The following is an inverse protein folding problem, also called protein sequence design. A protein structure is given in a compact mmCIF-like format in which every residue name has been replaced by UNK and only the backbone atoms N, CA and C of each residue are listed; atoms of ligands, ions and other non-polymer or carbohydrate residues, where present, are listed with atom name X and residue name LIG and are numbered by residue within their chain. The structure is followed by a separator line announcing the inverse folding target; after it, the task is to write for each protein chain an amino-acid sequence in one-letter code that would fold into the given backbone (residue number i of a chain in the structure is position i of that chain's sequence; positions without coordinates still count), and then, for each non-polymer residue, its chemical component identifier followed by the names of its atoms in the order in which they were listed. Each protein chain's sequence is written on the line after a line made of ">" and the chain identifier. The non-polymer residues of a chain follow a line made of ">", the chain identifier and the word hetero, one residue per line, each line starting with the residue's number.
data_IF_493947264693
#
_entry.id   IF_493947264693
#
_cell.length_a   1.000
_cell.length_b   1.000
_cell.length_c   1.000
_cell.angle_alpha   90.00
_cell.angle_beta   90.00
_cell.angle_gamma   90.00
#
_symmetry.space_group_name_H-M   'P 1'
#
loop_
_entity.id
_entity.type
_entity.pdbx_description
1 polymer ?
#
# COMPACT_ATOMS: atom_id res chain seq x y z
N UNK A 1 -23.70 20.98 1.83
CA UNK A 1 -23.02 19.50 2.30
C UNK A 1 -21.67 19.42 1.98
N UNK A 2 -20.88 19.34 3.50
CA UNK A 2 -19.57 19.72 2.61
C UNK A 2 -18.58 18.60 3.06
N UNK A 3 -18.22 17.87 2.08
CA UNK A 3 -17.41 16.67 1.87
C UNK A 3 -16.56 16.73 2.89
N UNK A 4 -16.65 15.68 4.14
CA UNK A 4 -15.77 15.48 5.28
C UNK A 4 -14.61 14.51 4.91
N UNK A 5 -13.15 15.11 4.16
CA UNK A 5 -11.70 14.57 3.80
C UNK A 5 -11.26 14.50 4.95
N UNK A 6 -11.40 13.25 5.50
CA UNK A 6 -10.15 12.62 6.33
C UNK A 6 -8.95 12.42 5.67
N UNK A 7 -7.78 12.43 6.27
CA UNK A 7 -6.61 11.84 6.04
C UNK A 7 -5.78 11.28 6.56
N UNK A 8 -5.22 10.08 5.64
CA UNK A 8 -4.89 8.42 6.06
C UNK A 8 -3.40 8.32 5.82
N UNK A 9 -2.93 8.00 6.96
CA UNK A 9 -1.06 7.72 7.16
C UNK A 9 -0.95 6.48 7.19
N UNK A 10 0.08 5.69 6.61
CA UNK A 10 0.58 4.36 6.65
C UNK A 10 1.61 4.45 8.36
N UNK A 11 0.80 3.69 8.91
CA UNK A 11 1.91 3.04 9.94
C UNK A 11 2.61 1.78 10.16
N UNK A 12 3.58 1.17 9.80
CA UNK A 12 4.16 -0.19 10.21
C UNK A 12 3.66 -1.37 8.90
N UNK A 13 4.37 -1.56 7.89
CA UNK A 13 4.24 -2.04 6.79
C UNK A 13 5.01 -3.79 6.79
N UNK A 14 5.74 -3.85 8.11
CA UNK A 14 6.41 -5.07 8.27
C UNK A 14 5.69 -6.53 9.00
N UNK A 15 5.18 -5.94 10.37
CA UNK A 15 4.56 -7.07 11.23
C UNK A 15 3.54 -6.47 11.31
N UNK A 16 2.21 -7.34 10.35
CA UNK A 16 0.42 -7.01 10.41
C UNK A 16 0.17 -8.35 10.54
N UNK A 17 -0.88 -8.63 11.07
CA UNK A 17 -1.67 -9.16 11.53
C UNK A 17 -2.18 -10.68 10.20
N UNK A 18 -2.43 -11.87 10.33
CA UNK A 18 -2.64 -12.03 9.28
C UNK A 18 -3.82 -11.78 8.17
N UNK A 19 -3.64 -11.91 6.59
CA UNK A 19 -4.89 -10.96 5.94
C UNK A 19 -4.77 -9.48 5.86
N UNK A 20 -3.82 -8.49 6.70
CA UNK A 20 -3.70 -7.12 7.05
C UNK A 20 -2.63 -6.54 5.97
N UNK A 21 -3.08 -5.60 5.40
CA UNK A 21 -1.70 -5.82 3.89
C UNK A 21 -0.96 -4.44 4.57
N UNK A 22 -1.75 -3.61 5.38
CA UNK A 22 -1.59 -2.25 6.01
C UNK A 22 -2.35 -1.77 6.86
N UNK A 23 -2.09 -0.82 7.90
CA UNK A 23 -2.89 0.00 8.51
C UNK A 23 -2.59 1.63 8.62
N UNK A 24 -3.88 2.40 8.37
CA UNK A 24 -3.63 3.95 8.31
C UNK A 24 -4.23 4.13 9.59
N UNK A 25 -3.55 5.31 10.07
CA UNK A 25 -3.91 6.14 10.90
C UNK A 25 -5.18 7.11 10.43
N UNK A 26 -6.51 7.61 10.73
CA UNK A 26 -7.45 8.20 10.15
C UNK A 26 -7.00 9.73 11.26
N UNK A 27 -6.95 10.55 10.61
CA UNK A 27 -6.92 12.17 11.09
C UNK A 27 -8.58 12.68 10.63
N UNK A 28 -8.36 13.94 11.37
CA UNK A 28 -9.88 14.76 10.97
C UNK A 28 -9.02 15.73 10.74
N UNK A 29 -9.59 17.22 10.17
CA UNK A 29 -9.46 17.86 9.35
C UNK A 29 -8.39 18.91 9.93
N UNK A 30 -8.76 19.28 11.24
CA UNK A 30 -7.37 20.20 12.08
C UNK A 30 -5.83 18.62 12.83
N UNK A 31 -6.28 17.24 11.54
CA UNK A 31 -4.84 16.42 11.89
C UNK A 31 -4.85 15.96 13.17
N UNK A 32 -5.95 16.07 13.94
CA UNK A 32 -6.40 15.12 15.10
C UNK A 32 -6.55 13.79 14.89
N UNK A 33 -5.71 12.85 15.30
CA UNK A 33 -6.29 11.43 15.30
C UNK A 33 -7.45 11.03 16.00
N UNK A 34 -8.29 10.33 14.91
CA UNK A 34 -9.73 10.14 15.52
C UNK A 34 -9.66 8.43 15.45
N UNK A 35 -8.53 7.78 14.73
CA UNK A 35 -9.11 5.81 15.17
C UNK A 35 -7.71 5.32 13.80
N UNK A 36 -7.53 4.12 14.12
CA UNK A 36 -6.38 3.29 13.38
C UNK A 36 -7.72 2.56 12.41
N UNK A 37 -7.19 2.35 10.58
CA UNK A 37 -8.01 1.19 10.07
C UNK A 37 -7.34 0.30 9.87
N UNK A 38 -7.84 -0.66 8.96
CA UNK A 38 -6.66 -2.06 8.65
C UNK A 38 -7.39 -2.69 7.18
N UNK A 39 -6.15 -1.88 5.82
CA UNK A 39 -6.46 -2.51 5.18
C UNK A 39 -6.36 -4.13 4.49
N UNK A 40 -7.42 -5.04 4.35
CA UNK A 40 -7.50 -6.47 4.48
C UNK A 40 -7.73 -6.94 3.35
N UNK A 41 -6.79 -7.09 2.74
CA UNK A 41 -6.80 -7.82 0.81
C UNK A 41 -5.50 -8.79 1.29
N UNK A 42 -5.28 -9.77 0.30
CA UNK A 42 -4.34 -10.41 0.03
C UNK A 42 -2.99 -9.67 -0.55
N UNK A 43 -1.53 -9.39 0.02
CA UNK A 43 -0.66 -9.18 -0.44
C UNK A 43 0.40 -9.33 0.50
N UNK A 44 1.58 -8.56 0.18
CA UNK A 44 3.15 -8.83 1.36
C UNK A 44 3.74 -7.18 1.72
N UNK A 45 2.86 -7.01 2.75
CA UNK A 45 2.75 -5.41 3.47
C UNK A 45 4.27 -5.12 3.17
N UNK A 46 5.65 -5.94 3.52
CA UNK A 46 6.95 -5.37 3.18
C UNK A 46 7.05 -5.33 1.69
N UNK A 47 6.54 -5.22 0.66
CA UNK A 47 7.02 -5.26 -1.00
C UNK A 47 6.21 -4.99 -1.78
N UNK A 48 4.48 -4.86 -1.23
CA UNK A 48 3.17 -4.11 -1.78
C UNK A 48 2.78 -3.14 -1.49
N UNK A 49 2.46 -2.02 -2.11
CA UNK A 49 1.70 -0.59 -1.80
C UNK A 49 0.77 -0.59 -1.91
N UNK A 50 -0.18 0.00 -0.99
CA UNK A 50 -1.37 0.20 -0.65
C UNK A 50 -1.69 2.11 -1.23
N UNK A 51 -2.75 2.36 -2.03
CA UNK A 51 -3.02 3.98 -2.57
C UNK A 51 -4.49 4.15 -2.55
N UNK A 52 -4.71 5.22 -2.57
CA UNK A 52 -6.52 5.46 -2.07
C UNK A 52 -6.25 6.48 -3.47
N UNK A 53 -7.45 6.08 -4.44
CA UNK A 53 -7.92 6.08 -5.46
C UNK A 53 -8.66 6.85 -5.66
N UNK A 54 -9.22 7.68 -4.45
CA UNK A 54 -10.31 8.35 -4.36
C UNK A 54 -11.32 8.37 -2.86
N UNK A 55 -12.01 8.34 -2.79
CA UNK A 55 -13.43 7.81 -1.60
C UNK A 55 -13.71 6.37 -1.27
N UNK A 56 -13.48 5.80 -2.45
CA UNK A 56 -14.14 4.71 -2.84
C UNK A 56 -13.31 3.53 -3.56
N UNK A 57 -11.96 3.55 -4.50
CA UNK A 57 -10.69 2.52 -4.56
C UNK A 57 -9.80 2.64 -3.98
N UNK A 58 -9.01 1.75 -3.44
CA UNK A 58 -8.06 1.24 -3.04
C UNK A 58 -7.36 0.46 -4.01
N UNK A 59 -5.55 0.85 -4.44
CA UNK A 59 -5.00 0.65 -5.65
C UNK A 59 -4.11 -0.33 -5.09
N UNK A 60 -3.60 -2.11 -4.98
CA UNK A 60 -2.78 -2.25 -4.86
C UNK A 60 -1.21 -2.70 -5.73
N UNK A 61 -0.23 -2.10 -5.18
CA UNK A 61 0.95 -2.53 -6.29
C UNK A 61 2.01 -3.51 -6.08
N UNK A 62 1.67 -4.70 -6.30
CA UNK A 62 2.59 -6.15 -6.24
C UNK A 62 3.87 -5.79 -6.41
N UNK A 63 4.74 -6.19 -5.61
CA UNK A 63 6.45 -5.82 -5.98
C UNK A 63 6.50 -4.66 -5.80
N UNK A 64 6.21 -3.75 -5.62
CA UNK A 64 6.25 -2.19 -5.40
C UNK A 64 7.87 -1.65 -4.91
N UNK A 65 8.46 -2.55 -4.05
CA UNK A 65 9.88 -2.08 -3.28
C UNK A 65 10.77 -2.70 -3.73
N UNK A 66 10.43 -3.22 -4.55
CA UNK A 66 11.33 -3.90 -5.55
C UNK A 66 11.47 -3.33 -6.56
N UNK A 67 10.76 -3.12 -7.46
CA UNK A 67 10.24 -1.99 -8.77
C UNK A 67 11.00 -0.38 -8.37
N UNK A 68 10.23 0.14 -6.84
CA UNK A 68 10.98 0.97 -6.15
C UNK A 68 12.60 1.33 -6.16
N UNK A 69 13.20 -0.07 -5.85
CA UNK A 69 14.88 0.26 -5.24
C UNK A 69 15.62 0.22 -6.76
N UNK A 70 15.15 -0.78 -7.82
CA UNK A 70 15.32 -0.78 -8.80
C UNK A 70 15.56 1.18 -9.85
N UNK A 71 14.36 1.70 -9.30
CA UNK A 71 14.33 2.89 -10.27
C UNK A 71 15.65 4.01 -9.59
N UNK A 72 15.67 3.49 -8.32
CA UNK A 72 16.66 4.65 -7.36
C UNK A 72 18.28 3.54 -7.53
N UNK A 73 18.19 2.70 -8.75
CA UNK A 73 19.54 2.38 -8.21
C UNK A 73 20.11 1.11 -7.19
N UNK A 74 19.23 1.13 -6.38
CA UNK A 74 19.38 -0.01 -4.86
C UNK A 74 19.70 -1.08 -5.49
N UNK A 75 19.42 -1.66 -6.38
CA UNK A 75 19.48 -3.42 -6.78
C UNK A 75 17.88 -3.82 -6.20
N UNK A 76 17.68 -4.15 -7.50
CA UNK A 76 16.09 -5.47 -7.21
C UNK A 76 16.78 -6.91 -6.62
N UNK A 77 16.01 -7.56 -5.69
CA UNK A 77 16.39 -8.75 -5.18
C UNK A 77 16.48 -9.49 -6.08
N UNK A 78 15.58 -9.38 -7.31
CA UNK A 78 15.71 -10.50 -8.31
C UNK A 78 16.87 -9.74 -9.50
N UNK A 79 17.71 -9.16 -8.94
CA UNK A 79 19.14 -8.95 -9.84
C UNK A 79 20.06 -9.45 -9.50
N UNK A 80 20.27 -10.36 -8.67
CA UNK A 80 21.40 -11.41 -8.30
C UNK A 80 20.70 -12.91 -8.55
N UNK A 81 21.04 -12.69 -10.26
CA UNK A 81 21.24 -14.13 -10.78
C UNK A 81 20.24 -14.45 -11.62
N UNK A 82 19.26 -13.62 -12.30
CA UNK A 82 18.53 -14.51 -13.20
C UNK A 82 18.10 -13.14 -14.65
N UNK A 83 18.91 -14.34 -15.64
CA UNK A 83 18.86 -13.15 -16.85
C UNK A 83 17.71 -13.71 -17.56
N UNK A 84 16.09 -13.83 -16.92
CA UNK A 84 14.71 -14.01 -17.10
C UNK A 84 13.95 -13.02 -16.38
N UNK A 85 12.93 -12.46 -17.28
CA UNK A 85 11.89 -11.50 -16.73
C UNK A 85 12.09 -10.85 -15.66
N UNK A 86 12.16 -9.20 -16.44
CA UNK A 86 11.62 -8.32 -15.19
C UNK A 86 9.95 -8.89 -14.18
N UNK A 87 10.42 -8.75 -13.27
CA UNK A 87 9.20 -9.39 -12.30
C UNK A 87 8.01 -7.96 -12.65
N UNK A 88 6.86 -8.58 -13.03
CA UNK A 88 5.88 -7.71 -13.47
C UNK A 88 4.88 -7.70 -12.72
N UNK A 89 5.28 -5.93 -12.45
CA UNK A 89 5.03 -5.33 -11.74
C UNK A 89 2.86 -5.52 -11.98
N UNK A 90 2.01 -5.92 -11.06
CA UNK A 90 0.58 -6.02 -10.83
C UNK A 90 -0.11 -4.81 -9.72
N UNK A 91 -1.21 -4.69 -10.75
CA UNK A 91 -1.68 -3.82 -9.95
C UNK A 91 -3.40 -4.32 -10.39
N UNK A 92 -3.80 -4.04 -8.53
CA UNK A 92 -5.06 -4.65 -8.70
C UNK A 92 -5.55 -3.51 -7.88
N UNK A 93 -7.24 -2.89 -8.36
CA UNK A 93 -7.93 -2.42 -7.77
C UNK A 93 -9.03 -3.04 -7.24
N UNK A 94 -9.36 -2.01 -6.02
CA UNK A 94 -10.31 -2.99 -5.04
C UNK A 94 -11.17 -1.95 -4.85
N UNK A 95 -12.59 -2.18 -4.95
CA UNK A 95 -13.90 -1.40 -4.39
C UNK A 95 -13.93 -1.09 -2.81
N UNK A 96 -13.77 0.01 -2.33
CA UNK A 96 -14.11 -0.01 -1.09
C UNK A 96 -15.59 -0.47 -0.48
N UNK A 97 -16.12 -0.91 -0.08
CA UNK A 97 -17.48 -1.50 0.27
C UNK A 97 -17.37 -1.09 1.89
N UNK A 98 -18.53 -0.43 2.04
CA UNK A 98 -18.79 0.38 3.70
C UNK A 98 -20.28 0.12 3.97
#
# INVERSE_FOLDING_TARGET
>A
MVSSRAVAGVNGVREQPEGVLCTFDVFDRDGVFVQQVELQCPGDGRYDAAFFGGADRALVVRGFADAFATQWGRGSRLSAGDDGEAAVMEVVCYEIVN
#
